data_IF_551262473020
#
_entry.id   IF_551262473020
#
_cell.length_a   1.000
_cell.length_b   1.000
_cell.length_c   1.000
_cell.angle_alpha   90.00
_cell.angle_beta   90.00
_cell.angle_gamma   90.00
#
_symmetry.space_group_name_H-M   'P 1'
#
loop_
_entity.id
_entity.type
_entity.pdbx_description
1 polymer ?
#
# COMPACT_ATOMS: atom_id res chain seq x y z
N UNK A 1 -2.72 -0.07 -21.55
CA UNK A 1 -1.31 -0.24 -21.41
C UNK A 1 -1.47 -1.50 -20.48
N UNK A 2 -0.26 -2.73 -20.23
CA UNK A 2 -0.89 -3.89 -19.20
C UNK A 2 -0.40 -2.89 -18.05
N UNK A 3 -1.00 -3.41 -17.18
CA UNK A 3 -1.21 -3.26 -15.76
C UNK A 3 -0.75 -4.41 -14.43
N UNK A 4 0.38 -4.57 -14.19
CA UNK A 4 0.50 -5.76 -13.64
C UNK A 4 -0.69 -5.89 -12.15
N UNK A 5 -0.70 -7.82 -12.38
CA UNK A 5 -2.37 -7.94 -11.91
C UNK A 5 -2.48 -7.79 -10.73
N UNK A 6 -1.06 -8.11 -9.74
CA UNK A 6 -0.92 -7.49 -8.19
C UNK A 6 -2.16 -5.93 -7.71
N UNK A 7 -1.27 -5.21 -8.46
CA UNK A 7 -1.59 -3.68 -8.60
C UNK A 7 -2.81 -3.23 -9.30
N UNK A 8 -4.06 -3.92 -10.01
CA UNK A 8 -4.67 -4.19 -10.68
C UNK A 8 -5.91 -4.91 -9.46
N UNK A 9 -5.52 -5.91 -9.09
CA UNK A 9 -6.55 -6.34 -7.96
C UNK A 9 -6.78 -5.90 -7.49
N UNK A 10 -5.34 -4.95 -6.91
CA UNK A 10 -5.60 -3.98 -5.28
C UNK A 10 -6.49 -3.10 -5.71
N UNK A 11 -6.88 -2.33 -7.08
CA UNK A 11 -7.16 -1.11 -7.66
C UNK A 11 -8.97 -2.05 -7.44
N UNK A 12 -8.71 -2.73 -8.27
CA UNK A 12 -10.68 -3.71 -8.33
C UNK A 12 -10.82 -3.68 -6.67
N UNK A 13 -10.35 -4.54 -5.45
CA UNK A 13 -10.62 -4.56 -4.14
C UNK A 13 -10.71 -2.75 -3.68
N UNK A 14 -10.47 -1.89 -4.21
CA UNK A 14 -10.64 -0.79 -3.46
C UNK A 14 -11.78 0.07 -4.24
N UNK A 15 -11.78 -0.79 -5.48
CA UNK A 15 -13.31 -0.01 -6.32
C UNK A 15 -14.59 -0.58 -5.50
N UNK A 16 -14.33 -2.18 -5.06
CA UNK A 16 -15.53 -2.76 -5.13
C UNK A 16 -16.04 -2.36 -3.26
N UNK A 17 -15.12 -1.97 -3.02
CA UNK A 17 -15.84 -1.68 -1.60
C UNK A 17 -15.82 0.26 -1.22
N UNK A 18 -15.81 0.61 -2.32
CA UNK A 18 -16.31 2.47 -2.66
C UNK A 18 -15.16 3.13 -1.80
N UNK A 19 -13.96 2.36 -2.07
CA UNK A 19 -12.64 3.43 -1.60
C UNK A 19 -12.37 4.91 -2.46
N UNK A 20 -12.91 5.98 -1.95
CA UNK A 20 -12.42 7.02 -2.45
C UNK A 20 -11.30 7.61 -2.43
N UNK A 21 -9.97 7.61 -3.32
CA UNK A 21 -9.19 7.70 -3.48
C UNK A 21 -8.40 9.29 -4.25
N UNK A 22 -9.11 9.77 -4.76
CA UNK A 22 -9.39 11.59 -4.90
C UNK A 22 -9.16 12.19 -4.13
N UNK A 23 -7.96 13.25 -3.87
CA UNK A 23 -7.69 13.73 -3.18
C UNK A 23 -6.78 13.22 -1.56
N UNK A 24 -7.45 11.51 -1.46
CA UNK A 24 -6.55 10.80 -0.37
C UNK A 24 -4.85 10.53 -0.33
N UNK A 25 -4.53 10.59 1.09
CA UNK A 25 -2.93 10.24 1.00
C UNK A 25 -2.91 8.86 0.93
N UNK A 26 -2.50 8.21 0.46
CA UNK A 26 -2.17 6.98 -0.20
C UNK A 26 -0.18 6.47 0.06
N UNK A 27 0.11 5.77 1.28
CA UNK A 27 1.49 4.98 1.05
C UNK A 27 1.20 4.06 0.82
N UNK A 28 2.39 3.82 0.24
CA UNK A 28 2.77 2.28 -0.42
C UNK A 28 4.16 2.28 0.43
N UNK A 29 4.39 0.75 1.17
CA UNK A 29 5.13 0.19 1.74
C UNK A 29 6.16 -1.25 0.62
N UNK A 30 7.17 -0.71 0.04
CA UNK A 30 7.60 -1.31 -0.90
C UNK A 30 7.77 -0.76 -2.22
N UNK A 31 8.88 -0.97 -2.84
CA UNK A 31 9.27 -0.05 -4.29
C UNK A 31 9.53 -0.92 -5.49
N UNK A 32 9.01 -2.17 -5.25
CA UNK A 32 9.24 -3.66 -6.05
C UNK A 32 8.62 -2.87 -7.83
N UNK A 33 9.24 -3.52 -9.17
CA UNK A 33 9.00 -3.39 -10.41
C UNK A 33 7.36 -4.26 -9.97
N UNK A 34 7.39 -4.82 -9.19
CA UNK A 34 6.39 -5.60 -9.66
C UNK A 34 4.40 -5.47 -9.10
N UNK A 35 5.00 -4.78 -8.02
CA UNK A 35 3.68 -3.90 -7.02
C UNK A 35 3.88 -2.55 -6.63
N UNK A 36 5.11 -2.19 -5.97
CA UNK A 36 5.00 -0.62 -5.52
C UNK A 36 4.70 0.33 -6.61
N UNK A 37 6.05 0.43 -7.70
CA UNK A 37 6.11 1.15 -8.46
C UNK A 37 4.88 1.69 -9.38
N UNK A 38 4.54 0.21 -10.04
CA UNK A 38 2.89 0.12 -10.46
C UNK A 38 2.09 0.39 -9.47
N UNK A 39 1.76 0.26 -8.50
CA UNK A 39 0.59 0.97 -7.41
C UNK A 39 1.03 2.44 -7.53
N UNK A 40 1.97 2.74 -7.32
CA UNK A 40 2.11 4.51 -7.48
C UNK A 40 1.32 5.09 -8.60
N UNK A 41 2.12 4.18 -9.22
CA UNK A 41 1.13 4.86 -11.07
C UNK A 41 -0.07 4.53 -10.60
N UNK A 42 -0.74 4.15 -10.45
CA UNK A 42 -2.29 3.78 -11.00
C UNK A 42 -2.96 4.25 -9.61
N UNK A 43 -2.46 4.79 -8.28
CA UNK A 43 -3.14 5.68 -7.56
C UNK A 43 -2.85 6.87 -8.18
N UNK A 44 -1.61 7.38 -8.47
CA UNK A 44 -1.51 8.56 -9.38
C UNK A 44 -3.04 8.77 -10.43
N UNK A 45 -3.14 8.18 -11.54
CA UNK A 45 -4.32 8.23 -12.12
C UNK A 45 -5.58 8.09 -11.29
N UNK A 46 -5.84 7.91 -10.18
CA UNK A 46 -6.66 8.13 -9.17
C UNK A 46 -6.56 9.32 -8.54
N UNK A 47 -6.17 10.19 -8.91
CA UNK A 47 -5.95 11.74 -8.11
C UNK A 47 -5.52 11.45 -6.82
N UNK A 48 -5.27 10.31 -6.49
CA UNK A 48 -4.36 10.17 -4.88
C UNK A 48 -3.15 10.95 -4.71
N UNK A 49 -2.72 11.54 -3.38
CA UNK A 49 -1.47 12.06 -3.52
C UNK A 49 -0.73 10.53 -2.71
N UNK A 50 -0.03 10.09 -3.54
CA UNK A 50 1.50 8.79 -3.48
C UNK A 50 2.56 8.95 -2.35
N UNK A 51 2.85 8.49 -1.68
CA UNK A 51 4.17 8.57 -0.84
C UNK A 51 4.80 6.99 -1.04
N UNK A 52 5.60 6.39 -1.95
CA UNK A 52 6.35 5.61 -1.96
C UNK A 52 7.55 5.57 -1.46
N UNK A 53 7.63 4.40 -0.27
CA UNK A 53 8.22 4.26 0.66
C UNK A 53 8.83 2.91 0.75
N UNK A 54 10.17 2.99 1.32
CA UNK A 54 11.20 1.52 1.84
C UNK A 54 11.95 1.37 2.78
N UNK A 55 12.69 0.57 2.83
CA UNK A 55 14.19 0.15 3.79
C UNK A 55 14.64 1.26 3.83
N UNK A 56 15.07 2.60 3.33
CA UNK A 56 15.78 3.66 3.70
C UNK A 56 14.59 4.97 3.88
N UNK A 57 13.81 4.72 3.76
CA UNK A 57 12.78 5.54 4.37
C UNK A 57 12.77 5.90 5.70
N UNK A 58 13.79 6.98 6.09
CA UNK A 58 13.72 7.44 7.95
C UNK A 58 12.69 7.87 8.26
N UNK A 59 12.01 7.33 9.61
CA UNK A 59 10.64 7.76 10.67
C UNK A 59 9.37 6.81 9.95
N UNK A 60 9.53 5.52 9.17
CA UNK A 60 8.74 4.88 8.45
C UNK A 60 7.66 5.40 9.16
N UNK A 61 6.91 4.64 10.32
CA UNK A 61 5.95 4.71 11.09
C UNK A 61 4.95 5.55 10.96
N UNK A 62 5.92 6.86 10.98
CA UNK A 62 6.05 8.27 10.84
C UNK A 62 4.66 8.91 9.51
N UNK A 63 5.66 8.15 8.68
CA UNK A 63 4.92 8.46 7.14
C UNK A 63 3.88 8.10 6.60
N UNK A 64 3.60 6.62 7.09
CA UNK A 64 2.67 5.52 6.88
C UNK A 64 1.49 5.76 7.49
N UNK A 65 1.26 6.28 9.34
CA UNK A 65 0.54 6.82 9.83
C UNK A 65 -0.36 7.94 9.54
N UNK A 66 0.18 8.88 8.46
CA UNK A 66 -0.91 9.69 7.75
C UNK A 66 -1.67 8.95 6.55
N UNK A 67 -1.03 7.76 6.08
CA UNK A 67 -2.23 7.23 5.11
C UNK A 67 -3.92 7.22 5.34
N UNK A 68 -4.38 7.54 4.19
CA UNK A 68 -5.90 6.93 4.29
C UNK A 68 -5.75 6.00 4.12
N UNK A 69 -4.70 5.46 2.82
CA UNK A 69 -4.96 4.20 2.67
C UNK A 69 -3.42 3.67 2.26
N UNK A 70 -2.95 2.32 3.72
CA UNK A 70 -2.05 2.12 3.66
C UNK A 70 -1.49 1.10 2.80
N UNK A 71 -0.53 0.99 1.91
CA UNK A 71 -0.42 -0.44 1.19
C UNK A 71 0.73 -0.88 1.56
N UNK A 72 0.88 -1.94 1.56
CA UNK A 72 1.80 -3.23 2.14
C UNK A 72 2.74 -4.40 1.46
N UNK A 73 3.70 -3.93 0.76
CA UNK A 73 4.51 -4.85 -0.53
C UNK A 73 5.79 -5.41 0.02
N UNK A 74 5.96 -5.40 1.20
CA UNK A 74 7.63 -6.18 1.47
C UNK A 74 7.90 -7.40 1.57
N UNK A 75 6.79 -8.26 1.93
CA UNK A 75 7.06 -9.56 2.14
C UNK A 75 7.77 -10.19 3.66
N UNK A 76 6.98 -9.23 4.21
CA UNK A 76 7.03 -8.94 5.82
C UNK A 76 6.44 -9.50 6.72
N UNK A 77 6.19 -10.72 7.47
CA UNK A 77 4.84 -11.23 8.52
C UNK A 77 5.49 -10.09 9.71
N UNK A 78 4.09 -9.61 9.78
CA UNK A 78 4.26 -8.82 11.54
C UNK A 78 4.86 -7.51 11.31
N UNK A 79 5.05 -7.03 10.02
CA UNK A 79 5.83 -6.16 9.97
C UNK A 79 5.58 -4.75 10.46
N UNK A 80 3.93 -4.28 9.66
CA UNK A 80 3.36 -3.42 10.31
C UNK A 80 2.50 -3.49 11.85
N UNK A 81 2.79 -2.17 12.62
CA UNK A 81 1.82 -2.53 13.63
C UNK A 81 1.34 -1.24 13.61
N UNK A 82 0.57 -1.09 14.97
CA UNK A 82 -0.73 -0.56 15.63
C UNK A 82 -0.33 1.33 14.97
N UNK A 83 1.00 1.29 15.53
CA UNK A 83 1.83 2.58 15.09
C UNK A 83 2.22 3.18 13.72
N UNK A 84 1.76 2.27 12.99
CA UNK A 84 1.87 2.48 11.44
C UNK A 84 0.50 3.17 10.56
N UNK A 85 -0.26 2.81 10.97
CA UNK A 85 -1.71 3.07 10.97
C UNK A 85 -2.87 4.03 11.69
N UNK A 86 -3.37 4.63 10.25
CA UNK A 86 -4.02 5.78 11.65
C UNK A 86 -5.35 5.42 11.25
N UNK A 87 -6.23 5.85 12.26
CA UNK A 87 -7.53 5.54 12.78
C UNK A 87 -8.17 5.85 11.69
N UNK A 88 -8.62 4.95 11.14
CA UNK A 88 -10.21 4.81 10.00
C UNK A 88 -9.56 4.64 8.58
N UNK A 89 -8.24 4.37 8.45
CA UNK A 89 -7.17 4.10 7.25
C UNK A 89 -8.05 2.68 7.10
N UNK A 90 -7.47 2.12 5.19
CA UNK A 90 -7.84 1.44 4.61
C UNK A 90 -6.52 0.88 4.82
N UNK A 91 -5.81 -0.58 4.92
CA UNK A 91 -4.74 -1.27 4.67
C UNK A 91 -4.87 -2.19 3.68
N UNK A 92 -3.92 -2.36 3.13
CA UNK A 92 -4.08 -3.74 2.21
C UNK A 92 -2.83 -4.33 2.38
N UNK A 93 -2.36 -5.57 2.73
CA UNK A 93 -1.24 -6.23 2.72
C UNK A 93 -1.43 -7.28 2.17
N UNK A 94 0.01 -6.93 1.01
CA UNK A 94 0.06 -8.19 -0.30
C UNK A 94 0.99 -8.88 0.18
N UNK A 95 1.69 -9.00 1.53
CA UNK A 95 3.17 -9.63 2.09
C UNK A 95 1.88 -11.42 1.90
N UNK A 96 2.10 -12.42 1.18
CA UNK A 96 2.38 -13.46 1.55
C UNK A 96 3.30 -14.07 2.60
N UNK A 97 3.18 -14.80 3.86
CA UNK A 97 4.53 -14.87 4.27
C UNK A 97 3.69 -16.55 4.92
N UNK A 98 4.67 -17.42 4.90
CA UNK A 98 4.48 -19.03 5.18
C UNK A 98 5.36 -18.51 6.72
N UNK A 99 4.45 -19.45 7.85
CA UNK A 99 4.99 -19.80 8.90
C UNK A 99 5.50 -21.25 9.15
N UNK A 100 5.76 -21.51 10.55
CA UNK A 100 6.47 -22.79 11.04
C UNK A 100 5.42 -24.30 10.60
N UNK A 101 4.02 -23.76 10.59
CA UNK A 101 2.81 -24.33 10.24
C UNK A 101 2.57 -24.53 8.70
N UNK A 102 2.51 -23.65 7.69
CA UNK A 102 2.48 -23.33 6.56
C UNK A 102 1.86 -22.30 5.96
#
# INVERSE_FOLDING_TARGET
>A
QMVPCTPAGIMEILREYNVELEGKTAVIIGRSNIVGKPMAQLLLEKNATVTLTHSRTPHLAKVCNKADVLIVAIGRAKFVTEEFVKEGAVVIDVGINRDEEG
#
